data_IF_170128956229
#
_entry.id   IF_170128956229
#
_cell.length_a   1.000
_cell.length_b   1.000
_cell.length_c   1.000
_cell.angle_alpha   90.00
_cell.angle_beta   90.00
_cell.angle_gamma   90.00
#
_symmetry.space_group_name_H-M   'P 1'
#
loop_
_entity.id
_entity.type
_entity.pdbx_description
1 polymer ?
#
# COMPACT_ATOMS: atom_id res chain seq x y z
N UNK A 1 -8.87 -3.32 -8.26
CA UNK A 1 -8.95 -3.13 -6.50
C UNK A 1 -7.86 -1.91 -6.94
N UNK A 2 -8.12 -0.69 -5.26
CA UNK A 2 -7.44 0.15 -5.71
C UNK A 2 -6.29 0.36 -4.24
N UNK A 3 -5.30 0.44 -4.76
CA UNK A 3 -4.39 0.53 -3.60
C UNK A 3 -3.87 2.13 -3.51
N UNK A 4 -3.25 2.53 -2.33
CA UNK A 4 -2.73 3.56 -2.03
C UNK A 4 -1.32 3.88 -1.83
N UNK A 5 -0.33 3.97 -2.76
CA UNK A 5 1.37 3.78 -2.52
C UNK A 5 1.55 5.17 -1.80
N UNK A 6 2.43 5.17 -0.39
CA UNK A 6 3.01 6.21 0.65
C UNK A 6 4.10 6.51 0.11
N UNK A 7 4.63 7.74 -0.64
CA UNK A 7 5.59 7.69 -0.88
C UNK A 7 6.01 8.90 -1.44
N UNK A 8 7.45 10.20 -1.05
CA UNK A 8 7.45 10.88 -1.29
C UNK A 8 8.26 11.39 -2.67
N UNK A 9 8.39 11.98 -2.72
CA UNK A 9 9.17 12.38 -4.49
C UNK A 9 10.74 12.62 -4.11
N UNK A 10 10.81 12.64 -3.03
CA UNK A 10 12.31 12.29 -2.84
C UNK A 10 13.21 10.87 -2.94
N UNK A 11 11.84 10.18 -2.79
CA UNK A 11 12.23 8.96 -2.65
C UNK A 11 11.13 8.21 -4.01
N UNK A 12 10.78 8.79 -4.93
CA UNK A 12 10.16 8.21 -5.56
C UNK A 12 11.32 8.13 -6.99
N UNK A 13 12.52 7.20 -7.21
CA UNK A 13 13.46 7.13 -7.88
C UNK A 13 14.24 5.56 -7.78
N UNK A 14 14.60 5.10 -8.87
CA UNK A 14 15.13 3.73 -9.72
C UNK A 14 14.20 2.69 -9.17
N UNK A 15 14.48 2.09 -8.19
CA UNK A 15 13.88 0.87 -8.29
C UNK A 15 12.29 0.98 -7.55
N UNK A 16 12.13 2.01 -7.25
CA UNK A 16 10.51 2.63 -6.39
C UNK A 16 9.40 2.93 -7.87
N UNK A 17 10.63 3.60 -8.29
CA UNK A 17 9.99 4.51 -9.69
C UNK A 17 9.56 3.49 -10.43
N UNK A 18 9.89 2.53 -10.66
CA UNK A 18 10.66 1.06 -11.65
C UNK A 18 9.32 0.34 -11.38
N UNK A 19 8.78 0.47 -10.10
CA UNK A 19 7.54 -0.47 -9.00
C UNK A 19 6.31 0.05 -9.48
N UNK A 20 6.61 1.67 -9.45
CA UNK A 20 5.43 2.52 -10.08
C UNK A 20 5.26 2.16 -11.28
N UNK A 21 5.70 2.10 -12.21
CA UNK A 21 5.79 2.01 -13.74
C UNK A 21 5.66 1.01 -13.82
N UNK A 22 5.62 -0.22 -13.50
CA UNK A 22 5.57 -1.56 -13.68
C UNK A 22 4.18 -2.17 -12.56
N UNK A 23 3.84 -1.08 -12.07
CA UNK A 23 2.36 -1.60 -11.15
C UNK A 23 1.48 -2.19 -12.16
N UNK A 24 0.41 -3.51 -11.69
CA UNK A 24 -0.35 -4.48 -12.61
C UNK A 24 -1.28 -3.94 -13.15
N UNK A 25 -1.93 -3.20 -14.21
CA UNK A 25 -3.01 -2.69 -14.97
C UNK A 25 -4.09 -2.84 -14.46
N UNK A 26 -4.70 -4.25 -14.08
CA UNK A 26 -5.88 -4.59 -13.19
C UNK A 26 -6.03 -4.20 -11.95
N UNK A 27 -4.96 -3.50 -11.52
CA UNK A 27 -5.29 -2.40 -10.24
C UNK A 27 -4.96 -1.35 -10.68
N UNK A 28 -5.17 -0.30 -10.10
CA UNK A 28 -5.31 1.05 -9.36
C UNK A 28 -4.05 1.41 -8.12
N UNK A 29 -3.23 2.61 -8.54
CA UNK A 29 -2.27 2.40 -8.39
C UNK A 29 -2.28 4.09 -7.64
N UNK A 30 -3.00 4.32 -6.85
CA UNK A 30 -3.12 6.45 -6.15
C UNK A 30 -1.23 6.71 -5.67
N UNK A 31 -0.56 7.51 -5.43
CA UNK A 31 0.46 7.67 -5.12
C UNK A 31 -0.01 8.47 -4.20
N UNK A 32 0.56 8.98 -2.95
CA UNK A 32 0.04 10.22 -1.70
C UNK A 32 1.91 10.30 -1.20
N UNK A 33 2.34 11.39 -1.01
CA UNK A 33 3.40 12.07 -0.35
C UNK A 33 2.75 12.32 1.35
N UNK A 34 3.46 12.27 2.32
CA UNK A 34 3.57 12.73 3.72
C UNK A 34 2.69 14.18 3.33
N UNK A 35 3.15 15.09 2.76
CA UNK A 35 3.21 16.62 2.42
C UNK A 35 2.12 16.70 1.95
N UNK A 36 0.83 15.65 1.05
CA UNK A 36 -0.41 15.90 0.35
C UNK A 36 -1.24 15.18 1.85
N UNK A 37 -1.06 14.38 2.71
CA UNK A 37 -1.39 13.64 4.07
C UNK A 37 -1.60 14.76 5.01
N UNK A 38 -0.70 15.50 4.78
CA UNK A 38 -0.65 16.25 6.01
C UNK A 38 -1.40 17.55 5.31
N UNK A 39 -2.12 17.67 3.90
CA UNK A 39 -2.83 18.72 3.67
C UNK A 39 -4.47 18.48 3.58
N UNK A 40 -4.63 16.93 2.99
CA UNK A 40 -5.95 16.80 2.63
C UNK A 40 -6.54 15.86 3.96
N UNK A 41 -5.40 15.92 4.90
CA UNK A 41 -5.82 14.79 6.51
C UNK A 41 -7.04 14.14 6.20
N UNK A 42 -6.73 13.38 5.11
CA UNK A 42 -7.89 11.67 4.46
C UNK A 42 -6.91 11.04 3.32
N UNK A 43 -7.37 9.75 3.76
CA UNK A 43 -7.01 8.81 2.55
C UNK A 43 -8.17 8.95 1.62
N UNK A 44 -8.01 8.47 0.51
CA UNK A 44 -8.94 8.35 -1.15
C UNK A 44 -9.58 7.21 -0.43
N UNK A 45 -11.30 7.70 -1.18
CA UNK A 45 -12.11 6.78 -0.79
C UNK A 45 -11.76 5.33 -1.91
N UNK A 46 -12.19 4.47 -1.32
CA UNK A 46 -12.34 3.03 -1.67
C UNK A 46 -10.89 2.29 -1.68
N UNK A 47 -9.73 2.98 -0.91
CA UNK A 47 -9.00 1.99 -0.86
C UNK A 47 -8.96 0.81 0.02
N UNK A 48 -8.57 -0.07 -0.68
CA UNK A 48 -8.22 -1.72 -0.70
C UNK A 48 -7.20 -2.33 -0.11
N UNK A 49 -6.10 -1.35 0.08
CA UNK A 49 -4.86 -1.88 0.63
C UNK A 49 -3.91 -0.75 0.66
N UNK A 50 -2.91 -0.50 1.78
CA UNK A 50 -1.63 0.46 1.55
C UNK A 50 -0.30 0.13 1.34
N UNK A 51 0.14 0.29 0.56
CA UNK A 51 1.58 0.34 -0.03
C UNK A 51 2.27 1.49 0.58
N UNK A 52 3.36 1.69 1.51
CA UNK A 52 4.57 2.53 1.48
C UNK A 52 6.18 2.59 1.54
N UNK A 53 6.55 3.02 0.84
CA UNK A 53 8.00 3.25 1.16
C UNK A 53 8.40 3.93 2.70
N UNK A 54 9.21 2.90 3.07
CA UNK A 54 9.68 2.69 4.41
C UNK A 54 10.17 4.21 5.33
N UNK A 55 10.95 5.27 4.66
CA UNK A 55 11.05 7.09 4.81
C UNK A 55 9.76 7.29 5.35
N UNK A 56 8.98 7.33 4.03
CA UNK A 56 7.51 7.87 3.89
C UNK A 56 6.76 7.52 4.87
N UNK A 57 6.91 6.00 4.90
CA UNK A 57 5.82 6.05 6.43
C UNK A 57 6.19 6.43 7.40
N UNK A 58 7.39 6.27 8.06
CA UNK A 58 7.64 6.62 9.09
C UNK A 58 7.50 8.29 9.60
N UNK A 59 7.14 9.28 8.50
CA UNK A 59 6.40 10.52 8.69
C UNK A 59 4.86 10.63 8.79
N UNK A 60 4.01 9.44 7.64
CA UNK A 60 2.94 9.62 7.96
C UNK A 60 2.30 8.76 8.75
N UNK A 61 2.69 7.68 9.32
CA UNK A 61 2.37 7.52 10.48
C UNK A 61 2.27 8.38 11.98
N UNK A 62 2.63 9.16 12.16
CA UNK A 62 3.18 10.29 12.50
C UNK A 62 2.00 11.19 12.38
N UNK A 63 1.31 11.54 11.51
CA UNK A 63 0.23 12.25 10.22
C UNK A 63 -0.81 11.03 11.19
N UNK A 64 -1.06 9.77 10.33
CA UNK A 64 -2.54 9.06 10.50
C UNK A 64 -2.46 8.81 12.24
N UNK A 65 -1.65 9.37 13.13
CA UNK A 65 -2.51 9.25 14.61
C UNK A 65 -2.79 11.07 15.16
N UNK A 66 -1.96 11.62 14.26
CA UNK A 66 -2.05 13.13 14.79
C UNK A 66 -3.77 13.76 14.32
N UNK A 67 -3.98 12.71 13.26
CA UNK A 67 -5.51 13.11 12.34
C UNK A 67 -6.54 11.93 13.14
N UNK A 68 -6.08 10.76 13.98
CA UNK A 68 -7.25 9.83 14.20
C UNK A 68 -7.54 8.79 13.32
N UNK A 69 -6.37 9.23 12.08
CA UNK A 69 -6.74 7.44 10.55
C UNK A 69 -6.07 6.12 11.61
N UNK A 70 -5.46 5.99 12.73
CA UNK A 70 -4.78 4.97 12.91
C UNK A 70 -6.18 3.53 13.26
N UNK A 71 -7.48 3.78 13.04
CA UNK A 71 -8.05 2.71 12.69
C UNK A 71 -8.32 1.71 11.24
N UNK A 72 -7.97 2.73 10.18
CA UNK A 72 -7.46 2.42 8.82
C UNK A 72 -6.43 1.50 8.67
N UNK A 73 -5.50 1.51 9.79
CA UNK A 73 -4.10 0.73 9.83
C UNK A 73 -4.77 -0.80 10.58
N UNK A 74 -5.82 -0.50 11.18
CA UNK A 74 -6.54 -2.10 11.77
C UNK A 74 -7.18 -2.70 11.00
N UNK A 75 -8.07 -2.25 10.17
CA UNK A 75 -8.95 -2.58 9.14
C UNK A 75 -8.34 -2.56 7.40
N UNK A 76 -7.04 -1.78 6.72
CA UNK A 76 -6.57 -1.87 5.73
C UNK A 76 -5.32 -2.77 5.94
N UNK A 77 -5.42 -3.50 5.17
CA UNK A 77 -4.04 -4.48 4.40
C UNK A 77 -3.08 -3.67 4.25
N UNK A 78 -1.47 -3.61 4.35
CA UNK A 78 -0.64 -3.08 4.55
C UNK A 78 0.19 -3.76 4.55
N UNK A 79 1.22 -3.36 3.16
CA UNK A 79 2.44 -3.95 3.02
C UNK A 79 3.63 -3.10 2.68
N UNK A 80 4.72 -3.03 2.98
CA UNK A 80 6.29 -2.29 2.73
C UNK A 80 6.74 -2.50 1.78
N UNK A 81 6.88 -1.53 0.63
CA UNK A 81 7.58 -1.63 -0.65
C UNK A 81 8.89 -0.54 0.09
N UNK A 82 10.01 -2.06 -0.26
CA UNK A 82 11.28 -1.87 0.29
C UNK A 82 12.52 -2.34 -0.70
N UNK A 83 13.80 -1.54 -1.30
CA UNK A 83 14.84 -1.37 -1.95
C UNK A 83 15.60 -2.71 -1.44
N UNK A 84 15.41 -2.95 -0.55
CA UNK A 84 16.18 -4.24 0.01
C UNK A 84 15.48 -5.09 0.17
N UNK A 85 16.22 -6.98 0.11
CA UNK A 85 15.60 -8.08 0.26
C UNK A 85 15.50 -7.89 2.14
N UNK A 86 15.57 -7.43 2.59
CA UNK A 86 15.60 -7.50 4.07
C UNK A 86 14.24 -7.08 4.47
N UNK A 87 13.36 -7.97 5.06
CA UNK A 87 12.49 -7.93 5.63
C UNK A 87 12.51 -6.29 6.68
N UNK A 88 11.62 -5.23 6.51
CA UNK A 88 11.73 -3.99 7.25
C UNK A 88 10.74 -3.84 8.13
N UNK A 89 10.28 -4.12 9.68
CA UNK A 89 9.38 -3.39 10.45
C UNK A 89 9.13 -2.21 10.76
N UNK A 90 7.88 -1.84 10.92
CA UNK A 90 7.30 -0.60 10.50
C UNK A 90 6.59 -0.08 12.21
N UNK A 91 7.36 1.20 12.55
CA UNK A 91 6.58 1.68 13.62
C UNK A 91 5.31 1.61 13.92
N UNK A 92 4.64 1.21 14.80
CA UNK A 92 3.04 1.35 15.20
C UNK A 92 2.45 0.18 14.18
N UNK A 93 3.47 -1.16 13.48
CA UNK A 93 2.99 -2.15 12.97
C UNK A 93 3.66 -3.71 13.55
N UNK A 94 2.68 -4.33 13.83
CA UNK A 94 3.19 -5.86 14.42
C UNK A 94 2.24 -6.59 14.60
N UNK A 95 1.99 -7.72 13.65
CA UNK A 95 1.60 -8.46 13.71
C UNK A 95 0.62 -9.23 12.78
N UNK A 96 0.39 -8.27 11.72
CA UNK A 96 -0.55 -8.47 10.24
C UNK A 96 0.65 -9.14 9.64
N UNK A 97 0.07 -10.02 9.00
CA UNK A 97 1.80 -10.44 7.41
C UNK A 97 1.33 -9.49 6.36
N UNK A 98 2.61 -8.84 7.02
CA UNK A 98 3.31 -8.02 6.55
C UNK A 98 3.65 -8.88 4.68
N UNK A 99 3.28 -8.29 3.90
CA UNK A 99 3.61 -9.25 2.53
C UNK A 99 4.62 -7.93 1.97
N UNK A 100 5.76 -8.26 1.54
CA UNK A 100 7.04 -7.09 1.64
C UNK A 100 7.29 -7.08 0.02
N UNK A 101 6.69 -6.10 -0.52
CA UNK A 101 7.08 -6.23 -1.79
C UNK A 101 8.85 -5.30 -2.27
N UNK A 102 9.45 -6.20 -2.95
CA UNK A 102 10.50 -5.64 -3.38
C UNK A 102 10.50 -4.79 -4.68
N UNK A 103 11.54 -3.54 -4.69
CA UNK A 103 11.00 -2.45 -5.55
C UNK A 103 11.44 -2.97 -6.64
N UNK A 104 12.30 -3.73 -6.90
CA UNK A 104 12.58 -4.25 -8.04
C UNK A 104 11.87 -5.46 -8.98
N UNK A 105 11.09 -6.02 -8.22
CA UNK A 105 10.32 -7.41 -8.39
C UNK A 105 9.88 -6.84 -10.17
N UNK A 106 9.72 -8.19 -11.04
CA UNK A 106 8.90 -8.16 -12.23
C UNK A 106 7.82 -7.50 -12.00
N UNK A 107 6.66 -7.07 -13.25
CA UNK A 107 5.12 -6.72 -13.14
C UNK A 107 4.77 -8.04 -12.96
N UNK A 108 4.84 -9.54 -13.18
CA UNK A 108 4.62 -10.63 -13.14
C UNK A 108 4.68 -10.89 -11.59
N UNK A 109 5.67 -10.79 -10.46
CA UNK A 109 5.98 -11.06 -9.11
C UNK A 109 4.78 -9.80 -8.08
N UNK A 110 4.92 -8.45 -9.24
CA UNK A 110 3.87 -7.71 -8.15
C UNK A 110 2.63 -8.48 -8.10
N UNK A 111 2.29 -8.56 -9.01
CA UNK A 111 0.75 -9.26 -9.79
C UNK A 111 0.33 -10.40 -8.51
N UNK A 112 1.75 -11.43 -8.81
CA UNK A 112 1.43 -12.57 -7.57
C UNK A 112 1.46 -12.68 -6.38
N UNK A 113 2.28 -11.69 -6.25
CA UNK A 113 2.31 -11.25 -4.47
C UNK A 113 0.72 -10.10 -4.35
N UNK A 114 0.59 -9.30 -5.11
CA UNK A 114 -0.81 -8.99 -4.68
C UNK A 114 -2.03 -10.35 -4.92
N UNK A 115 -2.09 -10.72 -5.49
CA UNK A 115 -2.93 -11.74 -5.52
C UNK A 115 -3.08 -12.32 -4.08
N UNK A 116 -1.38 -12.84 -4.06
CA UNK A 116 -1.33 -13.41 -2.20
C UNK A 116 -2.14 -12.45 -1.41
N UNK A 117 -1.48 -11.15 -1.61
CA UNK A 117 -2.11 -9.98 -0.21
C UNK A 117 -3.40 -9.78 -0.39
N UNK A 118 -4.89 -10.03 -1.77
CA UNK A 118 -5.55 -9.94 -1.56
C UNK A 118 -6.63 -11.22 -1.41
N UNK A 119 -6.45 -12.57 -2.07
CA UNK A 119 -6.58 -13.63 -1.08
C UNK A 119 -6.73 -13.71 0.26
N UNK A 120 -6.29 -13.19 0.96
CA UNK A 120 -6.09 -13.42 2.56
C UNK A 120 -6.21 -11.86 3.52
N UNK A 121 -7.29 -11.43 3.38
CA UNK A 121 -7.81 -10.15 3.60
C UNK A 121 -7.33 -10.21 5.51
N UNK A 122 -6.97 -9.14 5.96
CA UNK A 122 -7.32 -9.16 7.56
C UNK A 122 -8.44 -9.85 8.27
N UNK A 123 -8.28 -10.32 9.36
CA UNK A 123 -9.70 -11.14 9.67
C UNK A 123 -10.86 -9.81 9.34
N UNK A 124 -10.92 -8.82 9.87
CA UNK A 124 -11.72 -7.84 10.22
C UNK A 124 -11.94 -6.79 8.94
N UNK A 125 -11.65 -7.06 7.76
CA UNK A 125 -11.61 -6.49 6.88
C UNK A 125 -12.39 -7.65 5.61
N UNK A 126 -12.89 -7.24 5.05
CA UNK A 126 -13.85 -7.56 3.75
C UNK A 126 -13.36 -7.10 2.08
N UNK A 127 -12.95 -7.42 1.58
CA UNK A 127 -13.14 -7.19 -0.04
C UNK A 127 -14.38 -6.62 -0.44
N UNK A 128 -14.95 -5.22 -0.94
CA UNK A 128 -15.77 -5.34 -1.44
C UNK A 128 -15.92 -6.86 -2.77
N UNK A 129 -16.84 -7.51 -2.94
CA UNK A 129 -17.35 -8.79 -3.77
C UNK A 129 -17.34 -7.58 -5.29
N UNK A 130 -16.33 -7.76 -5.97
CA UNK A 130 -16.47 -7.23 -7.57
C UNK A 130 -17.73 -8.17 -7.69
N UNK A 131 -18.98 -7.24 -7.95
CA UNK A 131 -19.73 -8.02 -9.04
C UNK A 131 -19.69 -8.21 -10.34
N UNK A 132 -18.55 -9.32 -10.21
CA UNK A 132 -18.64 -9.69 -12.06
C UNK A 132 -20.07 -9.70 -12.62
N UNK A 133 -20.53 -8.97 -13.22
CA UNK A 133 -21.61 -9.16 -13.96
C UNK A 133 -21.31 -9.73 -14.64
N UNK A 134 -21.43 -10.66 -15.24
CA UNK A 134 -21.24 -11.90 -16.38
C UNK A 134 -22.44 -11.46 -17.55
N UNK A 135 -21.82 -10.28 -17.94
CA UNK A 135 -22.98 -10.36 -19.47
C UNK A 135 -23.13 -11.89 -19.72
N UNK A 136 -24.19 -11.91 -20.12
CA UNK A 136 -24.77 -13.55 -21.06
C UNK A 136 -24.45 -13.32 -22.34
#
# INVERSE_FOLDING_TARGET
MKFLFLCDENYMKGDVLNFVENFPRNHELVTMSSGQLLTEKVIPEGVQGILAERKTWQKSFSLFRYFGLLPLLETLPFAPVARTKRQVHFKGRSGCKEIFFHADSSAEEIFSTLDRFVSIPPALYKYPLSSVESED
#
